data_IF_267375841118
#
_entry.id   IF_267375841118
#
_cell.length_a   1.000
_cell.length_b   1.000
_cell.length_c   1.000
_cell.angle_alpha   90.00
_cell.angle_beta   90.00
_cell.angle_gamma   90.00
#
_symmetry.space_group_name_H-M   'P 1'
#
loop_
_entity.id
_entity.type
_entity.pdbx_description
1 polymer ?
#
# COMPACT_ATOMS: atom_id res chain seq x y z
N UNK A 1 -33.03 30.90 -36.52
CA UNK A 1 -33.46 31.15 -35.28
C UNK A 1 -31.97 30.09 -35.21
N UNK A 2 -31.36 30.42 -34.09
CA UNK A 2 -29.49 29.66 -34.31
C UNK A 2 -29.64 28.69 -33.56
N UNK A 3 -29.32 27.88 -33.96
CA UNK A 3 -28.70 26.27 -32.88
C UNK A 3 -27.48 26.44 -33.00
N UNK A 4 -26.44 26.90 -31.75
CA UNK A 4 -25.12 26.70 -31.58
C UNK A 4 -25.51 26.47 -30.28
N UNK A 5 -26.14 25.55 -29.48
CA UNK A 5 -25.39 25.59 -27.74
C UNK A 5 -24.40 24.96 -27.45
N UNK A 6 -22.91 25.33 -27.38
CA UNK A 6 -22.37 24.99 -26.79
C UNK A 6 -21.75 23.59 -26.55
N UNK A 7 -21.20 22.67 -27.53
CA UNK A 7 -20.85 21.49 -26.39
C UNK A 7 -19.29 21.27 -26.14
N UNK A 8 -19.19 22.40 -25.43
CA UNK A 8 -18.08 22.36 -24.67
C UNK A 8 -18.42 22.01 -23.26
N UNK A 9 -18.18 21.13 -22.09
CA UNK A 9 -18.54 21.26 -20.55
C UNK A 9 -17.07 22.54 -20.31
N UNK A 10 -17.38 23.29 -19.94
CA UNK A 10 -16.71 24.74 -19.29
C UNK A 10 -16.13 23.60 -18.64
N UNK A 11 -15.01 23.31 -18.36
CA UNK A 11 -13.55 22.77 -17.62
C UNK A 11 -13.79 23.13 -15.78
N UNK A 12 -14.73 22.45 -15.23
CA UNK A 12 -15.10 22.77 -13.91
C UNK A 12 -13.38 23.29 -13.36
N UNK A 13 -13.22 24.39 -12.75
CA UNK A 13 -11.85 24.39 -11.74
C UNK A 13 -11.91 23.00 -10.90
N UNK A 14 -10.49 22.63 -10.36
CA UNK A 14 -10.77 21.29 -10.00
C UNK A 14 -11.53 21.37 -8.53
N UNK A 15 -12.52 20.67 -8.20
CA UNK A 15 -12.51 20.81 -6.91
C UNK A 15 -11.69 20.07 -5.94
N UNK A 16 -10.16 20.88 -5.48
CA UNK A 16 -9.53 20.36 -5.15
C UNK A 16 -8.11 21.16 -4.63
N UNK A 17 -8.00 22.06 -4.58
CA UNK A 17 -7.47 22.88 -3.98
C UNK A 17 -6.56 22.46 -2.68
N UNK A 18 -7.40 21.87 -1.80
CA UNK A 18 -6.58 20.80 -0.68
C UNK A 18 -6.10 19.27 -0.76
N UNK A 19 -6.21 18.72 -2.15
CA UNK A 19 -6.01 17.45 -2.50
C UNK A 19 -4.37 17.46 -1.89
N UNK A 20 -4.70 16.35 -0.97
CA UNK A 20 -3.15 16.10 -0.52
C UNK A 20 -1.89 15.80 -1.44
N UNK A 21 -2.18 15.49 -2.76
CA UNK A 21 -0.94 14.86 -3.78
C UNK A 21 -0.59 16.12 -4.85
N UNK A 22 -0.88 17.77 -4.20
CA UNK A 22 -0.75 18.69 -5.13
C UNK A 22 0.03 19.46 -4.14
N UNK A 23 0.88 20.36 -4.74
CA UNK A 23 1.59 20.43 -3.99
C UNK A 23 2.30 19.94 -2.44
N UNK A 24 2.57 20.97 -1.94
CA UNK A 24 2.76 20.69 -0.33
C UNK A 24 1.85 20.35 0.63
N UNK A 25 0.55 20.14 -0.24
CA UNK A 25 -0.83 19.71 0.78
C UNK A 25 -0.40 18.59 1.43
N UNK A 26 -0.21 17.66 0.67
CA UNK A 26 0.19 16.28 2.00
C UNK A 26 1.55 15.86 2.72
N UNK A 27 2.07 16.99 2.71
CA UNK A 27 3.68 17.38 3.95
C UNK A 27 3.21 17.88 4.66
N UNK A 28 2.78 17.47 6.03
CA UNK A 28 2.47 18.35 7.11
C UNK A 28 3.87 18.12 8.34
N UNK A 29 5.01 18.80 7.67
CA UNK A 29 6.55 18.92 8.50
C UNK A 29 6.24 20.01 9.72
N UNK A 30 6.85 20.20 11.00
CA UNK A 30 6.74 20.99 11.73
C UNK A 30 8.59 20.56 11.83
N UNK A 31 8.93 21.86 12.40
CA UNK A 31 10.23 22.10 13.28
C UNK A 31 10.69 21.21 14.23
N UNK A 32 11.98 20.46 14.22
CA UNK A 32 11.95 19.39 15.10
C UNK A 32 11.99 17.49 14.26
N UNK A 33 10.68 17.58 13.47
CA UNK A 33 10.11 16.59 13.02
C UNK A 33 11.71 15.35 12.82
N UNK A 34 12.41 16.00 12.02
CA UNK A 34 13.68 15.28 11.51
C UNK A 34 14.79 14.86 12.43
N UNK A 35 14.74 16.09 13.41
CA UNK A 35 16.16 15.57 14.78
C UNK A 35 15.42 14.25 15.55
N UNK A 36 14.11 14.53 15.36
CA UNK A 36 13.36 13.90 16.44
C UNK A 36 13.60 12.38 15.96
N UNK A 37 13.24 11.92 14.92
CA UNK A 37 13.35 10.88 14.23
C UNK A 37 14.77 10.54 13.98
N UNK A 38 15.48 10.93 13.46
CA UNK A 38 17.21 10.69 13.10
C UNK A 38 17.99 10.50 14.67
N UNK A 39 17.34 11.07 15.63
CA UNK A 39 17.32 10.81 17.26
C UNK A 39 17.13 9.52 17.24
N UNK A 40 15.68 9.05 16.99
CA UNK A 40 15.60 7.84 17.48
C UNK A 40 15.94 6.50 17.04
N UNK A 41 16.45 6.77 15.16
CA UNK A 41 17.50 6.30 14.97
C UNK A 41 18.34 5.70 15.08
N UNK A 42 18.94 7.12 15.20
CA UNK A 42 20.66 6.71 16.15
C UNK A 42 20.93 5.85 17.30
N UNK A 43 19.70 6.18 18.31
CA UNK A 43 19.38 5.58 19.58
C UNK A 43 19.30 3.79 19.28
N UNK A 44 18.91 3.56 17.96
CA UNK A 44 18.29 2.15 18.04
C UNK A 44 19.46 1.84 17.12
N UNK A 45 20.34 2.78 16.73
CA UNK A 45 21.76 1.98 15.86
C UNK A 45 22.96 1.60 16.94
N UNK A 46 22.89 2.17 18.22
CA UNK A 46 23.75 2.11 19.27
C UNK A 46 23.60 0.50 19.56
N UNK A 47 22.66 0.21 19.66
CA UNK A 47 21.66 -0.96 20.57
C UNK A 47 22.81 -2.11 20.67
N UNK A 48 24.55 -2.23 19.72
CA UNK A 48 25.49 -3.49 19.32
C UNK A 48 23.86 -4.63 18.98
N UNK A 49 25.07 -5.27 18.34
CA UNK A 49 24.54 -6.41 17.68
C UNK A 49 23.43 -7.26 18.39
N UNK A 50 22.75 -8.27 17.92
CA UNK A 50 21.48 -9.31 19.34
C UNK A 50 21.88 -10.58 18.12
N UNK A 51 22.60 -11.53 18.88
CA UNK A 51 22.79 -13.02 18.32
C UNK A 51 21.43 -13.69 17.68
N UNK A 52 21.24 -13.92 16.67
CA UNK A 52 20.60 -14.07 15.27
C UNK A 52 20.09 -15.85 15.46
N UNK A 53 21.22 -16.19 16.47
CA UNK A 53 20.73 -17.93 16.62
C UNK A 53 19.89 -17.64 18.13
N UNK A 54 19.32 -17.11 19.17
CA UNK A 54 18.38 -16.88 20.04
C UNK A 54 17.59 -16.25 19.98
N UNK A 55 16.38 -17.01 19.58
CA UNK A 55 14.89 -16.23 19.67
C UNK A 55 14.68 -15.84 20.29
N UNK A 56 14.98 -16.08 21.91
CA UNK A 56 14.28 -14.86 23.20
C UNK A 56 15.19 -13.76 23.11
N UNK A 57 16.39 -13.78 22.86
CA UNK A 57 17.56 -12.16 22.78
C UNK A 57 16.44 -11.76 21.79
N UNK A 58 16.28 -12.22 20.46
CA UNK A 58 15.79 -11.22 19.26
C UNK A 58 14.59 -10.67 19.25
N UNK A 59 13.46 -11.52 20.33
CA UNK A 59 12.29 -11.30 20.84
C UNK A 59 12.13 -10.25 22.01
N UNK A 60 13.03 -10.10 22.68
CA UNK A 60 13.46 -9.23 23.30
C UNK A 60 14.15 -8.19 22.80
N UNK A 61 14.77 -8.12 21.73
CA UNK A 61 15.11 -6.45 21.17
C UNK A 61 14.26 -6.45 20.30
N UNK A 62 13.02 -6.87 20.09
CA UNK A 62 11.41 -6.51 19.05
C UNK A 62 10.77 -5.26 20.06
N UNK A 63 10.46 -5.78 21.59
CA UNK A 63 9.67 -5.94 22.72
C UNK A 63 10.60 -4.19 22.74
N UNK A 64 12.14 -4.14 23.51
CA UNK A 64 12.70 -3.25 23.29
C UNK A 64 12.39 -2.09 23.02
N UNK A 65 12.38 -2.53 21.05
CA UNK A 65 12.41 -1.83 20.20
C UNK A 65 10.92 -1.03 20.20
N UNK A 66 10.04 -2.18 20.73
CA UNK A 66 8.60 -1.13 20.69
C UNK A 66 8.24 -0.08 21.87
N UNK A 67 8.71 -0.69 23.15
CA UNK A 67 9.29 -0.45 24.43
C UNK A 67 9.57 1.59 23.82
N UNK A 68 10.60 1.86 23.71
CA UNK A 68 11.08 2.95 22.94
C UNK A 68 10.25 3.89 22.05
N UNK A 69 9.63 2.88 20.89
CA UNK A 69 8.76 3.85 20.53
C UNK A 69 7.43 4.33 21.12
N UNK A 70 6.75 3.34 22.29
CA UNK A 70 6.36 4.19 23.05
C UNK A 70 6.81 5.27 23.95
N UNK A 71 7.81 5.38 24.10
CA UNK A 71 8.53 6.00 25.15
C UNK A 71 8.75 7.31 24.34
N UNK A 72 9.02 7.57 23.14
CA UNK A 72 9.36 8.37 22.30
C UNK A 72 8.52 9.05 21.39
N UNK A 73 7.10 8.46 21.88
CA UNK A 73 5.75 9.12 21.20
C UNK A 73 6.22 8.45 19.40
N UNK A 74 7.18 7.81 19.20
CA UNK A 74 7.55 7.59 17.83
C UNK A 74 6.38 6.28 17.11
N UNK A 75 6.42 6.37 16.03
CA UNK A 75 5.07 5.15 15.72
C UNK A 75 6.11 3.90 15.42
N UNK A 76 5.42 2.77 15.37
CA UNK A 76 5.67 1.44 14.92
C UNK A 76 6.07 1.13 13.67
N UNK A 77 7.28 0.33 13.01
CA UNK A 77 7.24 0.33 11.84
C UNK A 77 7.86 -0.95 11.27
N UNK A 78 7.94 -1.79 10.13
CA UNK A 78 8.73 -3.05 9.66
C UNK A 78 9.97 -2.66 9.78
N UNK A 79 10.42 -2.09 8.74
CA UNK A 79 11.40 -1.79 8.78
C UNK A 79 12.39 -1.32 9.71
N UNK A 80 12.07 -0.26 10.43
CA UNK A 80 12.80 -0.24 12.22
C UNK A 80 12.82 -1.23 12.94
N UNK A 81 11.81 -1.92 12.75
CA UNK A 81 11.92 -3.29 13.39
C UNK A 81 12.65 -3.93 13.46
N UNK A 82 13.17 -4.54 12.08
CA UNK A 82 14.11 -5.49 11.24
C UNK A 82 15.10 -4.52 11.89
N UNK A 83 15.82 -3.45 11.34
CA UNK A 83 16.74 -2.62 12.13
C UNK A 83 17.14 -3.02 13.57
N UNK A 84 16.29 -2.68 14.41
CA UNK A 84 16.25 -3.00 15.74
C UNK A 84 16.92 -4.33 15.95
N UNK A 85 16.18 -5.40 15.39
CA UNK A 85 16.62 -6.78 15.66
C UNK A 85 17.93 -6.86 15.01
N UNK A 86 18.41 -6.10 14.23
CA UNK A 86 19.82 -6.38 13.50
C UNK A 86 19.63 -7.02 11.97
N UNK A 87 18.40 -7.96 11.32
CA UNK A 87 17.93 -8.48 10.29
C UNK A 87 18.16 -7.35 9.25
N UNK A 88 17.93 -7.78 8.21
CA UNK A 88 17.42 -7.52 6.79
C UNK A 88 16.40 -7.93 5.82
N UNK A 89 15.62 -7.25 5.44
CA UNK A 89 15.04 -7.95 4.60
C UNK A 89 14.70 -9.41 4.26
N UNK A 90 16.32 -9.81 3.52
CA UNK A 90 15.72 -11.03 3.09
C UNK A 90 16.07 -12.18 4.13
N UNK A 91 16.93 -11.70 5.35
CA UNK A 91 16.64 -12.08 6.61
C UNK A 91 14.73 -12.68 6.78
N UNK A 92 14.29 -11.87 6.92
CA UNK A 92 12.73 -11.35 6.98
C UNK A 92 12.11 -12.75 6.53
N UNK A 93 12.17 -12.63 4.91
CA UNK A 93 11.79 -13.41 4.09
C UNK A 93 12.40 -14.75 4.43
N UNK A 94 13.89 -14.93 4.23
CA UNK A 94 14.22 -16.44 3.83
C UNK A 94 13.73 -17.13 5.42
N UNK A 95 13.27 -16.31 6.75
CA UNK A 95 13.39 -17.28 7.83
C UNK A 95 12.00 -17.41 8.05
N UNK A 96 11.16 -16.62 7.47
CA UNK A 96 9.21 -16.85 7.70
C UNK A 96 9.37 -17.64 6.72
N UNK A 97 9.98 -18.41 5.57
CA UNK A 97 9.48 -19.28 4.91
C UNK A 97 10.38 -20.49 5.28
N UNK A 98 11.12 -20.45 6.00
CA UNK A 98 11.42 -21.48 7.01
C UNK A 98 12.93 -21.75 6.03
N UNK A 99 13.55 -21.32 5.11
CA UNK A 99 14.88 -21.38 4.21
C UNK A 99 16.20 -21.54 4.99
N UNK A 100 15.88 -20.98 6.07
CA UNK A 100 17.44 -20.77 6.63
C UNK A 100 17.82 -21.04 7.98
N UNK A 101 16.59 -20.77 8.44
CA UNK A 101 16.39 -21.07 10.11
C UNK A 101 15.39 -21.85 10.76
N UNK A 102 15.35 -22.25 12.20
CA UNK A 102 14.59 -22.66 12.82
C UNK A 102 12.90 -22.28 12.55
N UNK A 103 11.87 -23.47 13.23
CA UNK A 103 10.52 -23.23 12.57
C UNK A 103 10.49 -21.63 13.96
N UNK A 104 11.26 -21.98 14.87
CA UNK A 104 10.80 -21.00 15.93
C UNK A 104 11.13 -19.32 15.40
N UNK A 105 12.26 -19.41 14.84
CA UNK A 105 12.52 -17.94 13.48
C UNK A 105 11.86 -17.45 13.11
N UNK A 106 10.64 -18.61 12.54
CA UNK A 106 10.06 -18.30 11.29
C UNK A 106 8.79 -17.74 12.13
N UNK A 107 8.16 -18.29 13.48
CA UNK A 107 7.28 -17.84 14.67
C UNK A 107 7.18 -16.54 14.81
N UNK A 108 8.52 -16.13 15.41
CA UNK A 108 8.93 -14.61 15.67
C UNK A 108 9.06 -13.92 14.79
N UNK A 109 9.54 -14.32 13.75
CA UNK A 109 8.61 -12.85 12.06
C UNK A 109 7.93 -12.85 12.07
N UNK A 110 7.07 -14.17 11.72
CA UNK A 110 5.73 -13.76 11.87
C UNK A 110 4.93 -13.42 12.97
N UNK A 111 5.44 -13.00 14.21
CA UNK A 111 4.81 -12.01 15.44
C UNK A 111 5.10 -10.32 15.27
N UNK A 112 6.24 -10.41 14.65
CA UNK A 112 6.38 -8.68 14.42
C UNK A 112 5.92 -8.64 13.33
N UNK A 113 6.14 -9.28 12.37
CA UNK A 113 4.72 -8.84 11.25
C UNK A 113 3.59 -8.45 11.60
N UNK A 114 2.81 -9.48 12.26
CA UNK A 114 1.03 -9.23 12.64
C UNK A 114 0.94 -7.56 13.80
N UNK A 115 2.22 -8.48 14.81
CA UNK A 115 2.05 -6.65 15.78
C UNK A 115 2.06 -5.48 14.55
N UNK A 116 2.95 -5.60 13.83
CA UNK A 116 3.42 -4.16 13.18
C UNK A 116 2.33 -3.65 12.07
N UNK A 117 1.49 -4.92 12.38
CA UNK A 117 0.52 -5.00 10.77
C UNK A 117 -0.62 -4.54 11.45
N UNK A 118 -1.15 -5.18 12.78
CA UNK A 118 -2.00 -4.47 13.25
C UNK A 118 -1.90 -3.34 13.87
N UNK A 119 -1.03 -2.76 14.48
CA UNK A 119 -0.39 -1.41 14.60
C UNK A 119 -0.93 -0.32 13.83
N UNK A 120 -0.62 -0.59 12.64
CA UNK A 120 -1.41 0.09 11.42
C UNK A 120 -2.46 0.27 11.47
N UNK A 121 -3.00 -1.06 11.29
CA UNK A 121 -4.37 -1.00 11.05
C UNK A 121 -5.05 -0.11 11.82
N UNK A 122 -4.81 -0.16 13.50
CA UNK A 122 -5.71 0.65 14.24
C UNK A 122 -5.10 2.12 14.67
N UNK A 123 -4.16 2.63 13.67
CA UNK A 123 -3.82 3.61 13.49
C UNK A 123 -4.66 4.10 12.01
N UNK A 124 -5.06 3.42 11.44
CA UNK A 124 -5.57 3.01 9.96
C UNK A 124 -7.50 3.26 10.56
N UNK A 125 -7.48 2.69 11.30
CA UNK A 125 -8.91 2.66 11.85
C UNK A 125 -9.32 4.20 12.01
N UNK A 126 -8.47 4.38 13.28
CA UNK A 126 -8.64 5.75 14.14
C UNK A 126 -8.46 7.34 13.00
N UNK A 127 -8.09 6.88 11.67
CA UNK A 127 -7.90 7.72 10.84
C UNK A 127 -6.70 8.66 11.07
N UNK A 128 -5.85 8.09 11.66
CA UNK A 128 -4.29 8.63 12.27
C UNK A 128 -3.12 8.06 11.05
N UNK A 129 -4.04 7.39 10.45
CA UNK A 129 -2.95 6.98 9.43
C UNK A 129 -3.33 7.59 8.21
N UNK A 130 -2.35 7.86 7.40
CA UNK A 130 -2.90 8.64 5.16
C UNK A 130 -3.36 7.00 4.96
N UNK A 131 -4.64 6.91 4.62
CA UNK A 131 -5.27 6.08 3.29
C UNK A 131 -4.27 5.32 2.40
N UNK A 132 -3.69 6.12 1.72
CA UNK A 132 -3.06 5.37 0.64
C UNK A 132 -1.49 4.60 1.10
N UNK A 133 -1.33 5.68 2.55
CA UNK A 133 -0.09 5.01 2.93
C UNK A 133 -0.07 3.59 3.59
N UNK A 134 -1.40 3.54 4.08
CA UNK A 134 -1.89 2.03 4.62
C UNK A 134 -1.86 1.05 3.50
N UNK A 135 -2.73 1.74 2.25
CA UNK A 135 -2.74 0.30 1.44
C UNK A 135 -1.50 0.24 0.60
N UNK A 136 -0.69 1.00 0.79
CA UNK A 136 0.82 0.88 -0.01
C UNK A 136 1.84 -0.04 1.44
N UNK A 137 1.64 -0.15 2.32
CA UNK A 137 2.32 -0.72 3.33
C UNK A 137 1.85 -2.26 3.43
N UNK A 138 0.11 -1.79 3.57
CA UNK A 138 -0.66 -3.60 3.54
C UNK A 138 -0.18 -4.35 2.67
N UNK A 139 0.14 -3.71 0.87
CA UNK A 139 0.26 -4.47 0.21
C UNK A 139 2.34 -4.86 0.47
N UNK A 140 2.97 -4.25 0.69
CA UNK A 140 4.58 -4.30 0.70
C UNK A 140 4.77 -5.24 1.95
N UNK A 141 4.06 -5.50 3.08
CA UNK A 141 4.37 -5.76 4.27
C UNK A 141 3.41 -7.05 4.51
N UNK A 142 2.24 -6.89 4.44
CA UNK A 142 0.92 -7.87 4.56
C UNK A 142 0.30 -8.90 3.34
N UNK A 143 0.92 -8.45 2.41
CA UNK A 143 0.98 -9.47 0.66
C UNK A 143 -0.90 -9.27 0.76
N UNK A 144 -0.83 -8.15 1.02
CA UNK A 144 -2.08 -7.76 0.44
C UNK A 144 -2.57 -7.23 -1.49
N UNK A 145 -3.43 -7.80 -1.68
CA UNK A 145 -3.44 -7.00 -3.01
C UNK A 145 -5.13 -6.29 -3.59
N UNK A 146 -4.75 -5.59 -4.66
CA UNK A 146 -5.97 -4.79 -5.03
C UNK A 146 -6.60 -5.75 -5.99
N UNK A 147 -8.02 -6.13 -6.01
CA UNK A 147 -8.47 -6.84 -6.72
C UNK A 147 -9.76 -6.25 -7.90
N UNK A 148 -9.62 -5.89 -9.02
CA UNK A 148 -11.07 -5.17 -10.01
C UNK A 148 -11.26 -6.68 -10.62
N UNK A 149 -12.40 -6.50 -10.60
CA UNK A 149 -12.98 -7.31 -11.92
C UNK A 149 -13.42 -6.41 -13.12
N UNK A 150 -13.43 -6.66 -14.21
CA UNK A 150 -13.72 -5.91 -15.06
C UNK A 150 -14.88 -7.12 -15.88
N UNK A 151 -16.42 -6.87 -16.22
CA UNK A 151 -17.37 -7.17 -16.56
C UNK A 151 -17.59 -6.46 -18.07
N UNK A 152 -16.73 -7.68 -18.74
CA UNK A 152 -17.26 -7.16 -20.20
C UNK A 152 -18.30 -7.56 -20.73
N UNK A 153 -19.80 -6.53 -20.48
CA UNK A 153 -20.52 -6.83 -21.32
C UNK A 153 -20.75 -6.72 -22.65
N UNK A 154 -20.57 -7.73 -23.58
CA UNK A 154 -20.48 -7.54 -24.74
C UNK A 154 -22.03 -6.63 -25.60
N UNK A 155 -21.63 -6.17 -26.14
CA UNK A 155 -22.57 -4.83 -26.70
C UNK A 155 -23.10 -5.77 -27.97
N UNK A 156 -24.07 -6.38 -28.30
CA UNK A 156 -24.25 -7.17 -29.16
C UNK A 156 -23.98 -6.16 -30.02
N UNK A 157 -23.15 -6.59 -30.98
CA UNK A 157 -23.78 -5.94 -31.98
C UNK A 157 -24.36 -5.87 -33.44
N UNK A 158 -25.31 -6.76 -33.09
CA UNK A 158 -26.48 -7.15 -33.83
C UNK A 158 -27.89 -6.46 -33.29
N UNK A 159 -27.82 -5.69 -31.65
CA UNK A 159 -28.53 -6.03 -31.42
C UNK A 159 -29.81 -7.02 -30.63
N UNK A 160 -31.59 -6.99 -30.38
CA UNK A 160 -32.16 -7.59 -30.53
C UNK A 160 -33.10 -7.87 -31.51
N UNK A 161 -31.78 -8.35 -32.92
CA UNK A 161 -32.31 -8.83 -34.36
C UNK A 161 -32.80 -10.34 -33.73
N UNK A 162 -33.94 -10.28 -33.87
CA UNK A 162 -34.85 -12.07 -34.26
C UNK A 162 -35.00 -11.75 -36.00
N UNK A 163 -35.18 -10.99 -36.68
CA UNK A 163 -35.33 -11.30 -38.14
C UNK A 163 -33.88 -11.27 -39.01
N UNK A 164 -34.06 -12.32 -39.73
CA UNK A 164 -32.66 -12.65 -40.78
C UNK A 164 -32.52 -11.69 -41.63
N UNK A 165 -33.58 -11.11 -42.61
CA UNK A 165 -33.31 -10.04 -43.10
C UNK A 165 -32.69 -8.91 -43.14
N UNK A 166 -32.95 -8.19 -41.87
CA UNK A 166 -32.28 -7.19 -40.65
C UNK A 166 -30.83 -7.27 -40.78
N UNK A 167 -30.45 -8.24 -40.40
CA UNK A 167 -29.03 -8.40 -40.27
C UNK A 167 -28.71 -8.75 -42.01
N UNK A 168 -28.88 -9.19 -42.94
CA UNK A 168 -27.84 -9.70 -44.21
C UNK A 168 -28.14 -7.54 -44.54
N UNK A 169 -28.42 -7.03 -44.55
CA UNK A 169 -28.73 -5.75 -44.52
C UNK A 169 -27.67 -4.66 -44.19
N UNK A 170 -27.32 -5.20 -43.14
CA UNK A 170 -26.17 -4.37 -42.14
C UNK A 170 -24.79 -4.90 -42.43
N UNK A 171 -24.76 -6.40 -42.63
CA UNK A 171 -23.32 -7.00 -42.88
C UNK A 171 -22.92 -5.77 -44.12
N UNK A 172 -23.88 -6.41 -45.48
CA UNK A 172 -23.90 -5.42 -46.74
C UNK A 172 -23.35 -4.19 -46.93
N UNK A 173 -23.82 -3.84 -46.13
CA UNK A 173 -23.48 -2.38 -45.70
C UNK A 173 -21.61 -1.93 -44.55
N UNK A 174 -20.95 -2.84 -44.21
CA UNK A 174 -19.94 -2.80 -43.56
C UNK A 174 -18.81 -3.24 -44.24
N UNK A 175 -19.33 -3.82 -44.84
CA UNK A 175 -18.03 -4.67 -46.00
C UNK A 175 -16.91 -3.29 -46.13
N UNK A 176 -15.69 -2.87 -46.01
CA UNK A 176 -15.31 -1.67 -46.65
C UNK A 176 -14.38 -3.04 -47.70
N UNK A 177 -14.76 -2.21 -49.45
CA UNK A 177 -13.93 -2.74 -49.81
C UNK A 177 -12.40 -2.07 -50.08
N UNK A 178 -11.22 -2.97 -49.95
CA UNK A 178 -9.79 -2.38 -49.60
C UNK A 178 -9.44 -2.11 -51.43
N UNK A 179 -9.78 -0.93 -51.11
CA UNK A 179 -8.60 -0.46 -52.60
C UNK A 179 -6.80 -0.52 -52.58
#
# INVERSE_FOLDING_TARGET
MEQGKELVKRKMKPRGGNSPVIGDNGVHTKPGDNSKIAGFLMEVGKWGPVDKSDVQAMEKRFWDYVSLCFERDVRVTNQVAYFAMGITRDDVYDWENGRSRSPEHSALIKKVKIFCGSYREMLGADGKLNPVTLVWWQKNYDGLVDKSEVVLTPNNPLGTIADQKQLEERIAGSVVEEE
#
